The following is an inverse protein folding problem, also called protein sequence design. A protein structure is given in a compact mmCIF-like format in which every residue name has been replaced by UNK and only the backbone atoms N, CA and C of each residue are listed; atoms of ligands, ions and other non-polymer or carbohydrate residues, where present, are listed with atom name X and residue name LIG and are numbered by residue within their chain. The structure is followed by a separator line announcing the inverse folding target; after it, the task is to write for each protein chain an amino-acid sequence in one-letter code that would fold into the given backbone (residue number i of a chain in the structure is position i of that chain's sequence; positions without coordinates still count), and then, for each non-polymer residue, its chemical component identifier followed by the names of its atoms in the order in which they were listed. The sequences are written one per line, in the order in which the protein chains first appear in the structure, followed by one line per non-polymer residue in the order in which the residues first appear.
data_IF_375198942254
#
_entry.id   IF_375198942254
#
_cell.length_a   1.000
_cell.length_b   1.000
_cell.length_c   1.000
_cell.angle_alpha   90.00
_cell.angle_beta   90.00
_cell.angle_gamma   90.00
#
_symmetry.space_group_name_H-M   'P 1'
#
loop_
_entity.id
_entity.type
_entity.pdbx_description
1 polymer ?
#
# COMPACT_ATOMS: atom_id res chain seq x y z
N UNK A 1 -19.17 3.67 10.77
CA UNK A 1 -19.12 3.95 9.98
C UNK A 1 -17.49 4.41 10.09
N UNK A 2 -16.55 3.74 9.62
CA UNK A 2 -15.21 3.74 10.06
C UNK A 2 -14.48 5.56 9.39
N UNK A 3 -14.13 5.93 10.51
CA UNK A 3 -13.52 7.35 10.41
C UNK A 3 -11.48 7.39 10.90
N UNK A 4 -10.62 7.83 10.19
CA UNK A 4 -9.56 7.57 10.61
C UNK A 4 -8.88 8.91 11.49
N UNK A 5 -8.38 8.57 12.50
CA UNK A 5 -8.20 9.29 13.74
C UNK A 5 -6.71 9.92 13.52
N UNK A 6 -7.07 11.39 12.52
CA UNK A 6 -6.12 12.03 11.66
C UNK A 6 -5.42 12.69 12.49
N UNK A 7 -6.18 13.32 13.63
CA UNK A 7 -5.62 14.57 14.30
C UNK A 7 -4.98 13.91 15.36
N UNK A 8 -5.20 12.65 15.91
CA UNK A 8 -3.99 11.87 16.76
C UNK A 8 -2.68 11.20 16.17
N UNK A 9 -3.10 10.75 15.26
CA UNK A 9 -1.74 10.67 13.92
C UNK A 9 -0.82 12.14 14.34
N UNK A 10 -1.39 12.65 13.59
CA UNK A 10 -0.38 14.67 13.16
C UNK A 10 -0.07 14.46 14.97
N UNK A 11 -0.74 14.61 16.17
CA UNK A 11 -0.56 15.27 17.15
C UNK A 11 0.82 13.91 17.85
N UNK A 12 0.74 12.34 17.60
CA UNK A 12 2.06 11.75 17.41
C UNK A 12 2.95 11.41 16.53
N UNK A 13 2.98 12.26 15.25
CA UNK A 13 4.36 12.59 14.32
C UNK A 13 4.86 13.87 14.46
N UNK A 14 4.16 14.80 15.03
CA UNK A 14 4.27 15.97 15.29
C UNK A 14 4.98 16.45 17.11
N UNK A 15 4.49 15.73 17.97
CA UNK A 15 4.85 15.78 19.53
C UNK A 15 5.70 15.04 19.95
N UNK A 16 5.34 14.10 19.22
CA UNK A 16 6.26 12.66 20.00
C UNK A 16 6.94 11.98 19.54
N UNK A 17 6.73 11.72 17.69
CA UNK A 17 8.08 11.48 17.03
C UNK A 17 9.35 12.91 17.20
N UNK A 18 8.82 13.72 16.93
CA UNK A 18 9.20 14.88 16.41
C UNK A 18 9.58 14.97 14.72
N UNK A 19 8.60 15.11 14.12
CA UNK A 19 8.77 15.34 12.54
C UNK A 19 10.08 15.83 12.10
N UNK A 20 10.57 16.89 11.99
CA UNK A 20 11.50 17.98 11.81
C UNK A 20 12.49 17.66 12.30
N UNK A 21 13.07 16.47 13.44
CA UNK A 21 14.44 16.09 13.91
C UNK A 21 14.85 14.51 13.31
N UNK A 22 13.15 14.24 12.95
CA UNK A 22 13.34 12.96 12.05
C UNK A 22 13.31 12.97 10.42
N UNK A 23 13.07 13.55 9.88
CA UNK A 23 13.38 14.33 8.51
C UNK A 23 14.84 14.87 8.11
N UNK A 24 15.11 15.53 9.06
CA UNK A 24 16.28 16.11 9.02
C UNK A 24 17.68 14.51 9.11
N UNK A 25 16.67 13.51 9.86
CA UNK A 25 17.93 12.66 10.28
C UNK A 25 17.83 11.42 8.75
N UNK A 26 16.78 11.16 8.31
CA UNK A 26 16.66 10.33 7.21
C UNK A 26 16.32 11.02 5.69
N UNK A 27 17.15 12.10 6.00
CA UNK A 27 16.84 13.15 4.30
C UNK A 27 15.66 13.55 3.78
N UNK A 28 14.25 13.31 4.29
CA UNK A 28 13.37 13.38 3.63
C UNK A 28 12.91 15.28 4.06
N UNK A 29 13.92 16.47 3.65
CA UNK A 29 13.52 17.96 4.06
C UNK A 29 12.61 18.10 3.50
N UNK A 30 12.13 18.05 2.80
CA UNK A 30 10.80 18.30 1.86
C UNK A 30 9.60 18.07 2.81
N UNK A 31 9.48 17.12 3.29
CA UNK A 31 8.21 16.25 3.87
C UNK A 31 8.26 17.33 5.13
N UNK A 32 7.21 18.20 5.20
CA UNK A 32 6.44 19.02 6.59
C UNK A 32 5.31 18.55 7.30
N UNK A 33 5.14 19.01 8.41
CA UNK A 33 3.49 18.26 8.83
C UNK A 33 2.18 18.56 7.72
N UNK A 34 2.16 19.91 7.66
CA UNK A 34 1.22 20.05 6.36
C UNK A 34 0.75 19.05 5.36
N UNK A 35 2.07 18.88 4.85
CA UNK A 35 1.95 17.59 3.42
C UNK A 35 1.60 16.15 4.05
N UNK A 36 1.96 15.69 5.12
CA UNK A 36 1.56 14.56 6.18
C UNK A 36 0.11 14.57 6.42
N UNK A 37 -0.11 15.58 6.83
CA UNK A 37 -1.40 16.13 7.22
C UNK A 37 -2.62 15.66 6.04
N UNK A 38 -2.18 16.21 4.77
CA UNK A 38 -2.90 16.13 4.03
C UNK A 38 -2.58 14.61 2.99
N UNK A 39 -1.92 14.03 3.02
CA UNK A 39 -1.50 12.38 2.80
C UNK A 39 -2.53 11.67 3.98
N UNK A 40 -2.21 12.33 4.99
CA UNK A 40 -3.30 11.00 6.13
C UNK A 40 -4.69 11.88 5.86
N UNK A 41 -5.35 13.03 5.45
CA UNK A 41 -6.45 13.15 5.15
C UNK A 41 -7.24 12.29 4.06
N UNK A 42 -6.09 12.44 2.48
CA UNK A 42 -6.53 11.82 1.55
C UNK A 42 -6.67 9.87 1.87
N UNK A 43 -5.75 9.96 2.43
CA UNK A 43 -5.39 8.25 2.87
C UNK A 43 -6.79 8.26 3.84
N UNK A 44 -7.51 9.21 4.56
CA UNK A 44 -8.45 8.29 5.65
C UNK A 44 -9.52 8.37 4.84
N UNK A 45 -9.81 9.50 3.52
CA UNK A 45 -11.49 9.40 2.89
C UNK A 45 -10.84 8.27 2.05
N UNK A 46 -10.06 7.89 1.56
CA UNK A 46 -10.12 6.32 0.77
C UNK A 46 -10.49 5.31 1.90
N UNK A 47 -10.27 5.40 2.70
CA UNK A 47 -10.19 4.22 3.84
C UNK A 47 -11.39 4.17 3.91
N UNK A 48 -12.38 5.11 4.49
CA UNK A 48 -13.67 5.44 5.02
C UNK A 48 -14.86 5.36 3.73
N UNK A 49 -14.09 5.73 2.83
CA UNK A 49 -15.39 5.91 1.08
C UNK A 49 -15.33 4.70 0.55
N UNK A 50 -14.19 3.67 0.17
CA UNK A 50 -13.84 2.80 -0.84
C UNK A 50 -13.23 1.66 -0.01
N UNK A 51 -12.65 1.66 1.41
CA UNK A 51 -11.79 0.12 1.65
C UNK A 51 -13.06 -0.13 2.68
N UNK A 52 -13.63 0.34 3.62
CA UNK A 52 -14.59 0.11 4.99
C UNK A 52 -15.67 -0.36 4.39
N UNK A 53 -16.32 -0.05 3.27
CA UNK A 53 -17.84 -0.50 2.77
C UNK A 53 -17.75 -1.83 2.66
N UNK A 54 -16.27 -2.32 1.94
CA UNK A 54 -15.78 -3.35 1.20
C UNK A 54 -15.97 -4.32 2.57
N UNK A 55 -15.93 -4.32 4.10
CA UNK A 55 -15.03 -5.08 4.86
C UNK A 55 -16.44 -6.20 5.25
N UNK A 56 -17.32 -6.22 5.31
CA UNK A 56 -18.55 -6.96 6.54
C UNK A 56 -19.40 -7.95 5.02
N UNK A 57 -18.96 -7.16 3.58
CA UNK A 57 -19.66 -7.98 2.02
C UNK A 57 -18.37 -8.85 2.06
N UNK A 58 -16.95 -7.74 1.96
CA UNK A 58 -16.00 -9.28 1.74
C UNK A 58 -15.90 -10.20 2.28
N UNK A 59 -16.07 -10.21 3.95
CA UNK A 59 -16.46 -11.18 4.84
C UNK A 59 -17.05 -12.23 4.70
N UNK A 60 -18.86 -12.16 4.09
CA UNK A 60 -19.24 -13.11 4.04
C UNK A 60 -19.21 -13.23 2.69
N UNK A 61 -18.47 -12.71 1.56
CA UNK A 61 -18.71 -13.68 0.03
C UNK A 61 -17.47 -14.52 0.37
N UNK A 62 -16.58 -14.17 0.54
CA UNK A 62 -15.22 -14.32 0.71
C UNK A 62 -14.72 -14.87 -0.73
N UNK A 63 -13.07 -15.52 -0.93
CA UNK A 63 -12.87 -15.57 -2.60
C UNK A 63 -13.11 -16.79 -2.85
N UNK A 64 -13.61 -17.23 -4.21
CA UNK A 64 -14.26 -18.23 -4.41
C UNK A 64 -13.13 -18.99 -5.63
N UNK A 65 -12.68 -20.22 -5.54
CA UNK A 65 -11.80 -20.42 -7.04
C UNK A 65 -12.94 -21.21 -7.69
N UNK A 66 -13.03 -21.13 -8.93
CA UNK A 66 -13.23 -21.97 -10.00
C UNK A 66 -12.70 -22.99 -10.42
N UNK A 67 -13.76 -23.99 -11.11
CA UNK A 67 -13.17 -25.14 -11.53
C UNK A 67 -11.95 -25.03 -12.60
N UNK A 68 -11.36 -24.00 -13.09
CA UNK A 68 -10.53 -23.39 -14.50
C UNK A 68 -9.80 -22.85 -13.76
N UNK A 69 -9.48 -23.28 -12.09
CA UNK A 69 -8.09 -22.51 -10.85
C UNK A 69 -8.24 -20.97 -11.28
N UNK A 70 -9.26 -19.98 -11.71
CA UNK A 70 -9.14 -18.80 -11.70
C UNK A 70 -9.68 -18.81 -10.33
N UNK A 71 -9.71 -17.59 -9.98
CA UNK A 71 -10.20 -17.51 -8.28
C UNK A 71 -10.62 -15.98 -8.64
N UNK A 72 -12.50 -15.89 -7.93
CA UNK A 72 -12.96 -14.42 -7.96
C UNK A 72 -13.15 -13.76 -6.36
N UNK A 73 -12.05 -12.56 -6.68
CA UNK A 73 -12.50 -11.64 -5.24
C UNK A 73 -14.10 -11.19 -5.39
N UNK A 74 -14.28 -11.00 -3.68
CA UNK A 74 -15.24 -9.91 -3.91
C UNK A 74 -15.80 -9.11 -4.13
N UNK A 75 -16.75 -8.83 -4.27
CA UNK A 75 -17.41 -7.60 -5.61
C UNK A 75 -16.70 -6.52 -4.76
N UNK A 76 -16.67 -5.35 -5.48
CA UNK A 76 -16.10 -3.97 -5.60
C UNK A 76 -14.07 -3.89 -5.14
N UNK A 77 -13.22 -5.64 -4.49
CA UNK A 77 -12.41 -5.56 -4.27
C UNK A 77 -11.15 -5.29 -5.33
N UNK A 78 -11.57 -5.55 -6.83
CA UNK A 78 -11.06 -4.99 -7.80
C UNK A 78 -10.86 -3.67 -8.11
N UNK A 79 -12.24 -2.99 -8.00
CA UNK A 79 -12.42 -2.05 -8.14
C UNK A 79 -11.50 -1.24 -6.95
N UNK A 80 -11.91 -0.88 -5.93
CA UNK A 80 -10.58 -0.40 -4.42
C UNK A 80 -9.88 -0.58 -4.96
N UNK A 81 -8.65 -1.34 -5.37
CA UNK A 81 -7.44 -1.70 -5.90
C UNK A 81 -7.06 -0.84 -7.26
N UNK A 82 -7.98 -1.17 -8.11
CA UNK A 82 -7.43 0.39 -8.98
C UNK A 82 -7.21 1.49 -8.32
N UNK A 83 -8.16 2.08 -7.80
CA UNK A 83 -8.19 3.52 -7.19
C UNK A 83 -7.04 3.36 -6.65
N UNK A 84 -6.44 2.55 -5.73
CA UNK A 84 -5.14 2.76 -4.99
C UNK A 84 -4.03 2.66 -5.84
N UNK A 85 -4.35 2.22 -6.88
CA UNK A 85 -3.15 2.35 -7.89
C UNK A 85 -3.04 3.21 -8.62
N UNK A 86 -4.11 3.67 -9.59
CA UNK A 86 -4.54 4.98 -10.38
C UNK A 86 -4.29 6.24 -9.14
N UNK A 87 -4.58 6.28 -7.42
CA UNK A 87 -4.08 7.35 -6.40
C UNK A 87 -2.63 7.33 -5.97
N UNK A 88 -1.61 6.10 -6.54
CA UNK A 88 -0.45 6.45 -6.49
C UNK A 88 -0.24 5.78 -5.00
N UNK A 89 -1.13 4.82 -4.49
CA UNK A 89 -1.24 4.32 -2.97
C UNK A 89 0.03 3.12 -2.82
N UNK A 90 0.33 2.34 -3.54
CA UNK A 90 1.02 1.27 -4.34
C UNK A 90 2.04 1.66 -4.37
N UNK A 91 2.55 2.54 -4.58
CA UNK A 91 3.93 3.17 -4.76
C UNK A 91 4.67 4.24 -3.44
N UNK A 92 4.18 4.55 -2.68
CA UNK A 92 4.56 5.44 -1.31
C UNK A 92 5.63 5.21 -1.13
N UNK A 93 6.02 4.19 -0.75
CA UNK A 93 7.61 3.56 -0.18
C UNK A 93 8.56 3.83 -1.22
N UNK A 94 7.96 3.06 -2.57
CA UNK A 94 9.20 2.95 -3.75
C UNK A 94 9.49 4.26 -4.21
N UNK A 95 11.23 4.15 -4.44
CA UNK A 95 12.46 5.53 -4.63
C UNK A 95 11.79 5.89 -5.56
N UNK A 96 11.98 7.40 -5.79
CA UNK A 96 11.23 8.12 -7.03
C UNK A 96 12.08 7.68 -8.59
N UNK A 97 13.65 6.90 -8.59
CA UNK A 97 14.09 6.78 -9.61
C UNK A 97 13.13 5.30 -10.27
N UNK A 98 11.92 4.72 -9.45
CA UNK A 98 11.64 3.78 -9.91
C UNK A 98 9.96 4.13 -9.75
N UNK A 99 9.61 5.63 -9.65
CA UNK A 99 8.46 6.29 -10.49
C UNK A 99 7.78 5.84 -8.83
N UNK A 100 7.90 6.00 -7.75
CA UNK A 100 7.62 5.94 -6.31
C UNK A 100 7.28 7.21 -5.75
N UNK A 101 7.05 7.57 -4.40
CA UNK A 101 6.93 8.52 -3.95
C UNK A 101 7.84 8.88 -2.79
N UNK A 102 8.92 7.85 -2.05
CA UNK A 102 9.10 7.67 -1.45
C UNK A 102 9.52 8.52 -0.63
N UNK A 103 8.01 8.17 0.15
CA UNK A 103 7.27 8.74 1.57
C UNK A 103 8.23 8.06 2.84
N UNK A 104 8.80 8.41 3.76
CA UNK A 104 8.89 8.01 5.27
C UNK A 104 8.22 7.03 5.82
N UNK A 105 8.74 6.44 6.13
CA UNK A 105 8.17 4.76 6.97
C UNK A 105 6.73 5.69 7.51
N UNK A 106 6.81 6.41 8.77
CA UNK A 106 6.24 7.23 9.61
C UNK A 106 4.92 7.55 8.98
N UNK A 107 4.90 7.91 8.01
CA UNK A 107 3.84 8.28 7.07
C UNK A 107 3.01 7.17 6.82
N UNK A 108 3.77 6.41 6.16
CA UNK A 108 3.57 5.25 5.36
C UNK A 108 2.63 4.02 6.52
N UNK A 109 3.27 3.71 7.54
CA UNK A 109 2.71 3.34 8.46
C UNK A 109 1.19 3.62 8.85
N UNK A 110 1.33 5.11 9.27
CA UNK A 110 0.01 5.43 9.61
C UNK A 110 -1.27 5.25 8.83
N UNK A 111 -0.37 5.12 6.89
CA UNK A 111 -2.00 5.35 5.88
C UNK A 111 -2.12 3.70 6.50
N UNK A 112 -1.03 2.93 6.19
CA UNK A 112 -1.58 1.35 6.29
C UNK A 112 -2.01 0.88 7.61
N UNK A 113 -1.93 1.38 8.48
CA UNK A 113 -3.01 1.38 9.99
C UNK A 113 -4.49 1.89 9.12
N UNK A 114 -4.79 2.40 8.62
CA UNK A 114 -6.14 2.99 8.30
C UNK A 114 -7.00 2.22 7.14
N UNK A 115 -5.98 1.76 6.58
CA UNK A 115 -6.64 0.45 5.41
C UNK A 115 -6.76 -0.83 6.48
N UNK A 116 -5.61 -0.83 7.27
CA UNK A 116 -5.96 -2.18 7.76
C UNK A 116 -6.98 -2.41 9.00
N UNK A 117 -7.38 -1.33 9.59
CA UNK A 117 -8.25 -0.77 10.53
C UNK A 117 -9.88 -0.79 9.71
N UNK A 118 -9.89 -0.30 8.40
CA UNK A 118 -10.78 -0.47 7.45
C UNK A 118 -11.07 -1.82 7.26
N UNK A 119 -9.97 -2.69 6.46
CA UNK A 119 -10.59 -3.84 6.10
C UNK A 119 -9.48 -4.71 6.01
N UNK A 120 -8.98 -5.20 6.54
CA UNK A 120 -7.59 -5.98 6.88
C UNK A 120 -7.19 -7.07 5.96
N UNK A 121 -8.27 -7.81 5.25
CA UNK A 121 -8.58 -8.73 4.25
C UNK A 121 -7.86 -8.12 3.05
N UNK A 122 -8.64 -6.58 2.79
CA UNK A 122 -7.95 -6.34 1.47
C UNK A 122 -6.77 -5.57 1.64
N UNK A 123 -6.21 -4.91 2.82
CA UNK A 123 -5.15 -4.28 2.83
C UNK A 123 -4.12 -5.15 2.83
N UNK A 124 -4.28 -6.45 3.31
CA UNK A 124 -3.28 -7.44 3.41
C UNK A 124 -2.37 -7.51 1.52
N UNK A 125 -3.43 -7.61 1.12
CA UNK A 125 -2.96 -7.83 -0.71
C UNK A 125 -1.91 -6.61 -1.10
N UNK A 126 -2.12 -5.77 -0.36
CA UNK A 126 -0.88 -4.04 -0.54
C UNK A 126 0.28 -4.38 0.32
N UNK A 127 0.25 -4.39 1.11
CA UNK A 127 1.55 -4.71 2.56
C UNK A 127 2.27 -5.85 1.95
N UNK A 128 1.87 -6.86 1.19
CA UNK A 128 2.62 -7.89 1.04
C UNK A 128 3.47 -7.29 -0.06
N UNK A 129 3.08 -6.59 -0.79
CA UNK A 129 3.66 -5.81 -2.54
C UNK A 129 4.57 -4.81 -1.74
N UNK A 130 4.41 -4.09 -0.70
CA UNK A 130 5.12 -2.95 -0.09
C UNK A 130 6.58 -3.75 0.12
N UNK A 131 6.08 -5.25 1.38
CA UNK A 131 7.63 -5.72 1.50
C UNK A 131 8.48 -6.63 0.57
N UNK A 132 7.65 -6.68 -0.55
CA UNK A 132 8.51 -6.81 -1.84
C UNK A 132 9.67 -5.65 -2.25
N UNK A 133 8.42 -4.34 -2.41
CA UNK A 133 9.53 -3.64 -3.28
C UNK A 133 10.48 -3.26 -2.05
N UNK A 134 10.55 -3.25 -1.07
CA UNK A 134 11.39 -3.01 0.43
C UNK A 134 12.37 -3.85 0.48
N UNK A 135 12.32 -5.32 0.29
CA UNK A 135 13.26 -6.32 0.08
C UNK A 135 14.09 -6.28 -0.97
N UNK A 136 13.60 -5.72 -2.00
CA UNK A 136 14.09 -5.31 -3.65
C UNK A 136 15.05 -4.21 -3.63
N UNK A 137 14.48 -3.35 -3.05
CA UNK A 137 15.20 -2.13 -2.44
C UNK A 137 16.50 -2.55 -1.99
N UNK A 138 17.03 -2.96 -0.84
CA UNK A 138 17.72 -3.37 0.30
C UNK A 138 18.65 -4.63 -0.02
N UNK A 139 18.01 -5.62 -0.71
CA UNK A 139 18.77 -6.70 -1.04
C UNK A 139 19.14 -7.12 -2.62
N UNK A 140 18.29 -6.65 -3.17
CA UNK A 140 18.52 -7.11 -4.97
C UNK A 140 19.28 -6.50 -6.01
N UNK A 141 20.17 -6.96 -6.54
CA UNK A 141 20.82 -6.01 -7.49
C UNK A 141 20.23 -4.76 -8.41
N UNK A 142 20.84 -4.24 -8.72
CA UNK A 142 20.50 -2.84 -9.38
C UNK A 142 19.37 -3.31 -11.11
N UNK A 143 20.07 -4.33 -11.26
CA UNK A 143 19.50 -4.60 -12.60
C UNK A 143 17.86 -5.51 -12.76
N UNK A 144 17.92 -5.88 -11.09
CA UNK A 144 17.02 -6.63 -10.73
C UNK A 144 15.74 -5.81 -10.02
N UNK A 145 16.21 -4.64 -9.71
CA UNK A 145 15.31 -3.68 -8.82
C UNK A 145 14.65 -2.85 -10.17
N UNK A 146 15.34 -2.73 -11.45
CA UNK A 146 15.14 -1.85 -12.42
C UNK A 146 13.90 -2.60 -13.28
N UNK A 147 14.26 -3.70 -12.98
CA UNK A 147 13.53 -4.89 -14.20
C UNK A 147 12.09 -5.36 -13.45
N UNK A 148 11.82 -5.62 -11.60
CA UNK A 148 10.99 -5.87 -11.07
C UNK A 148 10.07 -4.67 -10.19
N UNK A 149 10.96 -3.63 -9.63
CA UNK A 149 9.98 -2.79 -9.02
C UNK A 149 9.13 -2.12 -9.74
N UNK A 150 9.58 -1.34 -10.74
CA UNK A 150 8.38 -0.73 -11.44
C UNK A 150 7.22 -1.81 -11.76
N UNK A 151 6.84 -2.48 -12.03
CA UNK A 151 5.88 -3.27 -12.04
C UNK A 151 5.19 -3.92 -10.84
N UNK A 152 5.87 -3.55 -10.35
CA UNK A 152 4.97 -3.46 -8.25
C UNK A 152 4.34 -2.28 -8.10
N UNK A 153 4.97 -1.84 -8.60
CA UNK A 153 4.15 -0.30 -8.54
C UNK A 153 2.28 0.08 -8.74
N UNK A 154 2.24 -1.24 -9.53
CA UNK A 154 0.61 -1.18 -10.36
C UNK A 154 -0.17 -2.41 -9.65
N UNK A 155 0.75 -3.58 -9.73
CA UNK A 155 0.61 -4.86 -9.47
C UNK A 155 0.61 -5.38 -8.22
N UNK A 156 -0.27 -6.36 -7.92
CA UNK A 156 0.48 -7.54 -6.91
C UNK A 156 0.57 -8.22 -7.73
N UNK A 157 2.02 -8.98 -7.44
CA UNK A 157 2.76 -9.93 -8.00
C UNK A 157 2.44 -11.52 -6.94
N UNK A 158 1.03 -11.94 -6.37
CA UNK A 158 1.04 -13.13 -5.82
C UNK A 158 1.02 -14.03 -6.74
N UNK A 159 1.86 -15.35 -5.88
CA UNK A 159 2.01 -16.41 -7.17
C UNK A 159 0.74 -16.79 -7.15
N UNK A 160 -0.14 -16.62 -6.27
CA UNK A 160 -1.32 -16.46 -6.50
C UNK A 160 -2.18 -16.30 -7.31
N UNK A 161 -1.44 -15.06 -7.95
CA UNK A 161 -2.37 -14.61 -9.10
C UNK A 161 -2.14 -14.97 -10.21
N UNK A 162 -3.02 -16.11 -11.18
CA UNK A 162 -2.69 -16.65 -12.28
C UNK A 162 -1.97 -16.50 -13.52
N UNK A 163 -2.35 -14.82 -13.54
CA UNK A 163 -1.56 -13.91 -14.67
C UNK A 163 -0.29 -13.96 -14.51
N UNK A 164 0.66 -14.06 -13.20
CA UNK A 164 2.02 -13.49 -13.44
C UNK A 164 2.72 -14.83 -13.02
N UNK A 165 1.88 -15.83 -12.63
CA UNK A 165 2.52 -17.40 -12.26
C UNK A 165 2.82 -18.12 -13.54
N UNK A 166 3.56 -16.94 -14.60
CA UNK A 166 4.29 -18.33 -15.61
C UNK A 166 5.80 -17.65 -15.53
N UNK A 167 6.04 -18.45 -14.82
CA UNK A 167 7.45 -18.46 -14.32
C UNK A 167 7.83 -20.39 -14.86
N UNK A 168 8.61 -20.70 -16.62
CA UNK A 168 8.69 -21.75 -16.75
C UNK A 168 9.29 -22.58 -15.31
N UNK A 169 8.24 -23.48 -14.80
CA UNK A 169 8.92 -24.62 -14.29
C UNK A 169 10.00 -25.38 -15.19
N UNK A 170 11.49 -24.59 -15.21
CA UNK A 170 12.66 -25.49 -15.90
C UNK A 170 14.13 -24.86 -15.66
N UNK A 171 14.91 -25.32 -14.38
CA UNK A 171 16.13 -26.30 -15.26
C UNK A 171 16.12 -26.77 -13.36
#
# INVERSE_FOLDING_TARGET
MYEAPIDDYKFVIDHVIGLDQLMANTGHNDISIDLVEAVLSEAGKLAADVIAPLNHSGDQAGATRRDDSSVTTPNGFANAYAALAEGGWTSMEAREEFGGQNLPMVVTTAVNEFWQAANMAFALCHLLTQGQIYALQKSASPEHQKLFIPCLLYTSPSPRDATLSRMPSSA
#
